data_IF_685489194634
#
_entry.id   IF_685489194634
#
_cell.length_a   1.000
_cell.length_b   1.000
_cell.length_c   1.000
_cell.angle_alpha   90.00
_cell.angle_beta   90.00
_cell.angle_gamma   90.00
#
_symmetry.space_group_name_H-M   'P 1'
#
loop_
_entity.id
_entity.type
_entity.pdbx_description
1 polymer ?
#
# COMPACT_ATOMS: atom_id res chain seq x y z
N UNK A 1 6.04 -24.56 -0.89
CA UNK A 1 6.76 -23.10 -1.88
C UNK A 1 7.48 -23.11 -1.87
N UNK A 2 8.83 -22.84 -2.89
CA UNK A 2 9.66 -22.32 -2.97
C UNK A 2 9.72 -20.81 -2.88
N UNK A 3 9.60 -19.93 -1.36
CA UNK A 3 9.58 -18.65 -1.51
C UNK A 3 10.99 -17.57 -2.24
N UNK A 4 12.44 -18.45 -2.99
CA UNK A 4 13.02 -17.75 -3.06
C UNK A 4 13.07 -18.15 -4.90
N UNK A 5 11.57 -18.57 -5.48
CA UNK A 5 11.44 -18.47 -6.94
C UNK A 5 10.85 -16.91 -7.30
N UNK A 6 10.67 -15.96 -6.94
CA UNK A 6 9.98 -15.06 -7.18
C UNK A 6 10.83 -13.64 -7.62
N UNK A 7 10.34 -13.71 -8.25
CA UNK A 7 10.87 -12.12 -9.33
C UNK A 7 10.79 -10.99 -8.36
N UNK A 8 12.11 -10.19 -8.05
CA UNK A 8 12.33 -9.11 -7.59
C UNK A 8 10.61 -7.99 -7.55
N UNK A 9 10.56 -8.05 -8.90
CA UNK A 9 9.17 -7.23 -9.48
C UNK A 9 7.77 -7.59 -8.87
N UNK A 10 7.79 -9.08 -8.82
CA UNK A 10 6.26 -9.76 -8.19
C UNK A 10 6.32 -9.32 -6.46
N UNK A 11 7.80 -9.52 -5.71
CA UNK A 11 7.56 -9.35 -4.47
C UNK A 11 7.74 -7.69 -4.34
N UNK A 12 8.31 -6.96 -4.99
CA UNK A 12 8.33 -4.99 -5.02
C UNK A 12 5.84 -4.72 -5.07
N UNK A 13 5.98 -5.74 -6.11
CA UNK A 13 4.20 -5.34 -6.20
C UNK A 13 3.48 -5.88 -4.94
N UNK A 14 3.80 -7.19 -4.50
CA UNK A 14 2.72 -7.33 -3.54
C UNK A 14 3.39 -6.58 -2.20
N UNK A 15 4.20 -6.79 -1.61
CA UNK A 15 4.78 -5.62 -0.51
C UNK A 15 4.38 -4.28 -0.79
N UNK A 16 4.12 -3.45 -1.84
CA UNK A 16 3.46 -2.40 -1.98
C UNK A 16 2.31 -2.79 -2.44
N UNK A 17 1.54 -3.53 -2.44
CA UNK A 17 -0.09 -3.41 -2.14
C UNK A 17 -0.30 -3.66 -0.53
N UNK A 18 0.26 -4.64 -0.12
CA UNK A 18 -0.05 -4.84 1.68
C UNK A 18 0.29 -3.76 2.24
N UNK A 19 1.34 -3.08 1.84
CA UNK A 19 2.07 -1.73 2.60
C UNK A 19 0.81 -0.40 2.29
N UNK A 20 0.24 -0.39 0.93
CA UNK A 20 -0.48 0.52 0.79
C UNK A 20 -2.31 0.32 1.00
N UNK A 21 -3.14 -1.44 1.31
CA UNK A 21 -3.84 -1.44 1.33
C UNK A 21 -3.97 -1.33 3.19
N UNK A 22 -2.87 -1.68 3.73
CA UNK A 22 -2.87 -1.61 5.22
C UNK A 22 -3.20 -0.14 5.90
N UNK A 23 -2.15 1.24 5.15
CA UNK A 23 -2.34 1.89 5.32
C UNK A 23 -3.67 2.96 4.83
N UNK A 24 -3.71 2.43 3.84
CA UNK A 24 -5.71 3.10 3.78
C UNK A 24 -6.55 2.41 4.54
N UNK A 25 -6.45 1.03 4.73
CA UNK A 25 -7.22 1.24 5.75
C UNK A 25 -7.38 2.01 7.61
N UNK A 26 -6.07 1.89 7.93
CA UNK A 26 -5.87 2.87 8.82
C UNK A 26 -6.18 4.49 8.93
N UNK A 27 -5.85 4.78 7.69
CA UNK A 27 -6.33 6.14 7.05
C UNK A 27 -7.61 6.41 7.39
N UNK A 28 -8.75 5.44 6.99
CA UNK A 28 -9.99 5.14 6.71
C UNK A 28 -11.09 5.26 8.08
N UNK A 29 -10.23 4.47 9.13
CA UNK A 29 -10.73 4.46 10.13
C UNK A 29 -10.11 5.64 10.81
N UNK A 30 -9.34 6.34 10.60
CA UNK A 30 -8.69 7.45 11.30
C UNK A 30 -9.68 8.38 11.00
N UNK A 31 -9.91 8.69 9.68
CA UNK A 31 -10.72 9.93 8.81
C UNK A 31 -12.45 9.73 9.71
N UNK A 32 -12.58 8.05 10.04
CA UNK A 32 -13.81 8.48 10.19
C UNK A 32 -14.09 8.18 11.60
N UNK A 33 -13.76 7.53 12.53
CA UNK A 33 -13.73 7.72 13.79
C UNK A 33 -12.52 8.24 14.79
N UNK A 34 -11.55 9.14 14.52
CA UNK A 34 -10.81 10.29 14.73
C UNK A 34 -10.90 11.51 14.24
N UNK A 35 -11.15 11.86 13.38
CA UNK A 35 -11.86 12.96 12.57
C UNK A 35 -13.32 13.61 12.74
N UNK A 36 -14.11 12.37 12.72
CA UNK A 36 -15.62 11.91 12.65
C UNK A 36 -16.02 12.66 11.47
N UNK A 37 -15.53 12.10 10.15
CA UNK A 37 -16.24 12.45 8.59
C UNK A 37 -16.90 11.35 8.49
N UNK A 38 -17.57 11.26 7.55
CA UNK A 38 -18.68 10.76 6.80
C UNK A 38 -18.33 9.31 6.68
N UNK A 39 -18.84 8.21 6.92
CA UNK A 39 -18.18 6.65 6.82
C UNK A 39 -17.57 6.94 5.10
N UNK A 40 -18.69 7.09 4.32
CA UNK A 40 -18.42 6.79 2.50
C UNK A 40 -17.11 7.81 2.21
N UNK A 41 -17.08 9.08 2.81
CA UNK A 41 -16.09 10.00 2.78
C UNK A 41 -14.91 9.65 3.03
N UNK A 42 -14.69 9.20 3.91
CA UNK A 42 -13.43 8.60 4.77
C UNK A 42 -12.94 7.56 4.01
N UNK A 43 -14.08 6.60 3.32
CA UNK A 43 -13.55 5.23 2.39
C UNK A 43 -12.97 5.52 1.07
N UNK A 44 -13.65 6.63 0.77
CA UNK A 44 -12.96 7.21 -0.39
C UNK A 44 -11.56 7.99 -0.05
N UNK A 45 -11.38 8.37 0.63
CA UNK A 45 -10.14 9.45 1.03
C UNK A 45 -8.93 8.19 1.20
N UNK A 46 -9.36 7.15 2.16
CA UNK A 46 -8.32 5.89 2.53
C UNK A 46 -8.39 5.18 1.57
N UNK A 47 -9.22 5.23 0.15
CA UNK A 47 -8.63 4.54 -0.58
C UNK A 47 -8.08 5.07 -1.77
N UNK A 48 -8.13 6.39 -2.03
CA UNK A 48 -7.62 7.24 -2.51
C UNK A 48 -5.88 7.41 -1.99
N UNK A 49 -5.70 7.44 -0.91
CA UNK A 49 -4.89 7.30 0.19
C UNK A 49 -3.62 5.94 -0.64
N UNK A 50 -4.56 4.98 0.07
CA UNK A 50 -3.73 4.12 -0.77
C UNK A 50 -3.58 3.33 -1.48
N UNK A 51 -4.62 4.10 -2.97
CA UNK A 51 -3.62 4.01 -4.21
C UNK A 51 -2.34 4.64 -4.74
N UNK A 52 -1.98 5.98 -3.79
CA UNK A 52 -1.54 7.09 -3.97
C UNK A 52 -0.12 6.57 -3.30
N UNK A 53 -0.16 5.55 -1.92
CA UNK A 53 1.07 5.16 -1.54
C UNK A 53 1.56 4.03 -2.06
N UNK A 54 0.71 2.87 -3.33
CA UNK A 54 1.02 1.98 -4.18
C UNK A 54 2.16 2.99 -4.77
N UNK A 55 1.38 3.93 -5.68
CA UNK A 55 2.06 4.58 -6.57
C UNK A 55 3.23 4.92 -6.17
N UNK A 56 3.47 5.45 -5.32
CA UNK A 56 4.70 5.72 -4.71
C UNK A 56 5.69 4.61 -4.37
N UNK A 57 5.30 3.38 -3.12
CA UNK A 57 6.22 2.78 -2.83
C UNK A 57 6.11 1.43 -3.90
N UNK A 58 5.80 1.36 -4.61
CA UNK A 58 5.88 0.39 -5.65
C UNK A 58 7.14 0.73 -6.42
N UNK A 59 7.50 1.94 -6.97
CA UNK A 59 9.15 1.81 -7.88
C UNK A 59 9.87 1.83 -7.22
N UNK A 60 9.85 2.32 -5.41
CA UNK A 60 11.11 2.70 -4.44
C UNK A 60 11.21 1.05 -4.36
N UNK A 61 10.36 0.49 -4.18
CA UNK A 61 10.27 -1.07 -3.35
C UNK A 61 11.17 -1.88 -4.73
N UNK A 62 10.93 -1.22 -5.85
CA UNK A 62 11.23 -2.35 -7.28
C UNK A 62 12.62 -1.87 -7.35
N UNK A 63 13.05 -0.47 -7.17
CA UNK A 63 14.39 -0.26 -7.64
C UNK A 63 15.36 -0.72 -6.47
N UNK A 64 14.62 -0.84 -4.87
CA UNK A 64 15.75 -1.58 -3.63
C UNK A 64 15.95 -3.00 -4.19
N UNK A 65 14.95 -3.98 -4.56
CA UNK A 65 14.79 -4.97 -4.72
C UNK A 65 15.65 -5.15 -5.63
N UNK A 66 15.47 -4.43 -7.19
CA UNK A 66 16.91 -4.49 -8.16
C UNK A 66 18.05 -4.37 -7.75
N UNK A 67 18.58 -3.72 -6.61
CA UNK A 67 19.93 -3.41 -6.30
C UNK A 67 20.47 -4.43 -5.83
N UNK A 68 19.43 -5.11 -4.89
CA UNK A 68 20.23 -6.26 -3.67
C UNK A 68 20.12 -7.65 -4.15
N UNK A 69 19.47 -7.46 -5.77
CA UNK A 69 19.64 -9.09 -5.76
C UNK A 69 20.41 -9.50 -7.21
#
# INVERSE_FOLDING_TARGET
MDLNAWRPEDTARRLSIMGASSLGTFLWVGLWLGSGFNPLLALLLGAAAGVIIHLIAYPILRALLRRGG
#
